data_IF_585348950950
#
_entry.id   IF_585348950950
#
_cell.length_a   1.000
_cell.length_b   1.000
_cell.length_c   1.000
_cell.angle_alpha   90.00
_cell.angle_beta   90.00
_cell.angle_gamma   90.00
#
_symmetry.space_group_name_H-M   'P 1'
#
loop_
_entity.id
_entity.type
_entity.pdbx_description
1 polymer ?
#
# COMPACT_ATOMS: atom_id res chain seq x y z
N UNK A 1 6.40 21.09 2.56
CA UNK A 1 6.29 20.05 1.42
C UNK A 1 7.22 19.25 1.47
N UNK A 2 8.46 18.97 1.35
CA UNK A 2 9.27 17.76 1.89
C UNK A 2 9.36 16.73 3.15
N UNK A 3 9.10 17.35 4.28
CA UNK A 3 8.96 16.85 5.15
C UNK A 3 7.21 15.92 5.03
N UNK A 4 5.92 16.89 4.48
CA UNK A 4 5.27 15.70 4.77
C UNK A 4 5.28 14.86 3.82
N UNK A 5 5.61 14.99 2.00
CA UNK A 5 6.24 13.57 1.11
C UNK A 5 6.28 12.66 1.98
N UNK A 6 8.06 12.95 2.72
CA UNK A 6 8.73 12.11 3.30
C UNK A 6 7.92 11.10 4.39
N UNK A 7 7.18 11.65 5.24
CA UNK A 7 5.98 11.31 6.53
C UNK A 7 5.21 10.19 5.60
N UNK A 8 4.27 11.06 4.65
CA UNK A 8 3.19 9.90 4.15
C UNK A 8 4.28 8.68 3.58
N UNK A 9 5.40 9.03 3.36
CA UNK A 9 5.73 7.61 2.33
C UNK A 9 6.63 6.58 3.32
N UNK A 10 6.91 7.25 4.57
CA UNK A 10 7.52 6.30 6.03
C UNK A 10 5.62 5.55 6.22
N UNK A 11 4.47 6.45 6.28
CA UNK A 11 3.61 5.37 7.04
C UNK A 11 3.08 4.77 5.39
N UNK A 12 3.18 4.56 4.35
CA UNK A 12 2.88 3.86 3.38
C UNK A 12 3.39 2.55 3.09
N UNK A 13 5.21 2.77 3.66
CA UNK A 13 6.19 2.03 4.08
C UNK A 13 5.97 1.13 5.25
N UNK A 14 5.35 1.41 6.11
CA UNK A 14 5.04 1.14 7.34
C UNK A 14 3.60 0.12 7.25
N UNK A 15 2.93 0.50 6.54
CA UNK A 15 1.56 -0.25 6.34
C UNK A 15 2.00 -1.53 5.80
N UNK A 16 2.76 -1.19 4.11
CA UNK A 16 3.21 -2.26 3.35
C UNK A 16 3.82 -3.28 4.20
N UNK A 17 4.85 -2.65 5.42
CA UNK A 17 5.58 -3.80 6.18
C UNK A 17 4.78 -5.01 7.15
N UNK A 18 4.13 -3.94 7.95
CA UNK A 18 2.49 -4.72 8.52
C UNK A 18 2.28 -5.69 7.73
N UNK A 19 1.40 -5.35 6.59
CA UNK A 19 1.20 -6.73 5.90
C UNK A 19 2.08 -7.81 5.63
N UNK A 20 3.08 -7.46 5.14
CA UNK A 20 4.14 -8.29 4.58
C UNK A 20 4.32 -9.52 5.96
N UNK A 21 4.59 -8.85 7.24
CA UNK A 21 4.80 -9.41 8.30
C UNK A 21 3.14 -10.57 8.60
N UNK A 22 1.89 -9.98 8.57
CA UNK A 22 0.97 -10.72 8.76
C UNK A 22 0.88 -11.78 7.57
N UNK A 23 1.32 -11.54 6.43
CA UNK A 23 1.10 -12.33 5.16
C UNK A 23 1.87 -13.37 5.54
N UNK A 24 3.22 -13.52 6.06
CA UNK A 24 4.61 -14.14 6.18
C UNK A 24 4.30 -15.28 7.23
N UNK A 25 3.64 -14.08 8.31
CA UNK A 25 3.42 -14.89 9.53
C UNK A 25 2.15 -16.51 9.06
N UNK A 26 1.27 -16.22 8.45
CA UNK A 26 0.32 -16.70 7.80
C UNK A 26 0.79 -18.24 6.92
N UNK A 27 1.99 -17.83 6.08
CA UNK A 27 2.66 -18.57 5.21
C UNK A 27 3.10 -19.29 6.61
N UNK A 28 3.73 -18.93 7.30
CA UNK A 28 4.58 -20.15 8.46
C UNK A 28 3.68 -21.07 8.98
N UNK A 29 2.64 -20.69 9.40
CA UNK A 29 1.15 -21.59 9.75
C UNK A 29 0.94 -22.73 8.79
N UNK A 30 1.17 -22.76 7.76
CA UNK A 30 1.08 -23.75 6.81
C UNK A 30 0.04 -22.74 5.52
N UNK A 31 -0.48 -22.00 5.72
CA UNK A 31 -1.43 -20.53 4.91
C UNK A 31 -0.59 -20.52 3.56
N UNK A 32 -1.36 -20.25 2.65
CA UNK A 32 -1.04 -19.70 0.98
C UNK A 32 -0.88 -18.51 1.12
N UNK A 33 0.83 -18.16 0.49
CA UNK A 33 0.87 -16.66 0.62
C UNK A 33 0.14 -15.80 -0.33
N UNK A 34 -0.56 -16.75 -1.81
CA UNK A 34 -0.89 -15.83 -2.41
C UNK A 34 -2.53 -15.56 -2.65
N UNK A 35 -2.69 -15.36 -1.25
CA UNK A 35 -4.41 -14.96 -1.25
C UNK A 35 -5.15 -15.07 -0.11
N UNK A 36 -4.72 -13.77 1.18
CA UNK A 36 -5.38 -13.50 2.30
C UNK A 36 -6.45 -12.14 2.50
N UNK A 37 -5.87 -11.14 1.38
CA UNK A 37 -6.96 -9.98 1.24
C UNK A 37 -6.29 -9.49 -0.08
N UNK A 38 -7.22 -9.05 -0.88
CA UNK A 38 -6.92 -8.27 -2.30
C UNK A 38 -7.72 -6.83 -2.04
N UNK A 39 -6.95 -6.03 -2.32
CA UNK A 39 -6.83 -4.54 -2.32
C UNK A 39 -8.85 -3.99 -2.60
N UNK A 40 -9.08 -4.68 -3.41
CA UNK A 40 -10.53 -4.76 -3.99
C UNK A 40 -11.55 -5.24 -2.65
N UNK A 41 -10.84 -6.65 -2.05
CA UNK A 41 -11.49 -7.09 -0.90
C UNK A 41 -11.46 -6.02 0.55
N UNK A 42 -10.18 -5.11 0.70
CA UNK A 42 -10.01 -4.22 1.22
C UNK A 42 -10.79 -2.29 1.90
N UNK A 43 -11.01 -2.20 0.19
CA UNK A 43 -12.01 -1.52 -0.21
C UNK A 43 -13.40 -1.75 -0.03
N UNK A 44 -13.73 -2.95 -0.12
CA UNK A 44 -15.04 -3.63 0.08
C UNK A 44 -15.34 -3.15 1.32
N UNK A 45 -14.78 -3.54 2.24
CA UNK A 45 -14.79 -3.70 4.00
C UNK A 45 -14.69 -2.24 3.87
N UNK A 46 -13.99 -1.29 3.49
CA UNK A 46 -13.79 0.19 4.20
C UNK A 46 -14.96 1.49 3.66
N UNK A 47 -15.51 1.22 2.22
CA UNK A 47 -16.36 1.97 1.52
C UNK A 47 -17.21 1.39 0.84
N UNK A 48 -17.54 -0.06 1.39
CA UNK A 48 -18.82 -0.93 0.95
C UNK A 48 -19.18 -1.35 0.17
N UNK A 49 -19.77 -2.51 -0.10
CA UNK A 49 -20.33 -3.84 -0.96
C UNK A 49 -19.57 -3.23 -2.61
N UNK A 50 -18.66 -3.34 -3.45
CA UNK A 50 -18.94 -2.77 -4.95
C UNK A 50 -18.12 -1.54 -5.55
N UNK A 51 -17.20 -1.17 -4.12
CA UNK A 51 -15.92 -0.39 -4.19
C UNK A 51 -15.11 -0.82 -4.56
N UNK A 52 -14.62 -1.91 -4.41
CA UNK A 52 -13.60 -2.57 -5.02
C UNK A 52 -13.75 -2.74 -6.63
N UNK A 53 -14.66 -3.37 -7.47
CA UNK A 53 -15.09 -2.91 -8.21
C UNK A 53 -15.00 -1.54 -9.54
N UNK A 54 -14.70 -0.64 -8.67
CA UNK A 54 -14.62 0.87 -8.88
C UNK A 54 -13.08 1.22 -9.32
N UNK A 55 -12.18 -0.13 -8.70
CA UNK A 55 -11.10 0.25 -9.04
C UNK A 55 -10.63 -0.68 -9.95
N UNK A 56 -8.97 -0.40 -10.89
CA UNK A 56 -8.99 -1.44 -12.31
C UNK A 56 -8.31 -2.43 -11.98
N UNK A 57 -8.65 -4.01 -12.67
CA UNK A 57 -8.74 -4.94 -12.05
C UNK A 57 -7.39 -5.55 -11.69
N UNK A 58 -6.29 -4.86 -12.17
CA UNK A 58 -4.70 -5.11 -12.07
C UNK A 58 -4.65 -4.59 -10.24
N UNK A 59 -5.22 -3.46 -10.14
CA UNK A 59 -4.99 -2.78 -8.71
C UNK A 59 -6.05 -3.86 -7.93
N UNK A 60 -7.26 -3.72 -8.24
CA UNK A 60 -8.14 -4.86 -7.17
C UNK A 60 -7.73 -6.20 -6.77
N UNK A 61 -7.03 -6.70 -7.94
CA UNK A 61 -6.20 -8.16 -7.34
C UNK A 61 -4.96 -8.09 -6.84
N UNK A 62 -4.53 -6.80 -6.76
CA UNK A 62 -2.81 -6.86 -6.15
C UNK A 62 -3.13 -7.45 -4.56
N UNK A 63 -2.19 -7.88 -3.88
CA UNK A 63 -1.84 -7.58 -2.23
C UNK A 63 -1.90 -6.42 -2.06
N UNK A 64 -2.50 -6.12 -1.08
CA UNK A 64 -2.75 -4.46 -0.63
C UNK A 64 -1.38 -4.26 0.18
N UNK A 65 -0.03 -4.57 0.20
CA UNK A 65 1.30 -4.53 0.89
C UNK A 65 1.73 -3.77 -0.85
N UNK A 66 1.45 -4.41 -2.30
CA UNK A 66 1.97 -3.59 -3.60
C UNK A 66 1.87 -2.43 -3.56
N UNK A 67 0.36 -1.83 -3.87
CA UNK A 67 0.30 -0.22 -3.66
C UNK A 67 0.36 0.60 -2.45
N UNK A 68 0.92 0.21 -1.71
CA UNK A 68 1.76 0.73 -0.56
C UNK A 68 2.95 0.81 -0.71
N UNK A 69 3.49 -0.33 -1.18
CA UNK A 69 4.83 0.04 -1.30
C UNK A 69 5.33 1.07 -2.41
N UNK A 70 4.25 1.13 -3.77
CA UNK A 70 4.76 1.90 -4.76
C UNK A 70 4.73 3.48 -4.23
N UNK A 71 3.29 3.46 -3.61
CA UNK A 71 2.94 4.93 -3.15
C UNK A 71 4.39 5.09 -1.88
N UNK A 72 4.13 4.19 -1.31
CA UNK A 72 5.54 5.11 -0.02
C UNK A 72 7.00 5.37 -1.24
N UNK A 73 7.25 4.95 -2.20
CA UNK A 73 8.46 5.06 -3.10
C UNK A 73 8.37 6.05 -3.97
N UNK A 74 7.08 6.39 -4.41
CA UNK A 74 6.90 7.55 -4.71
C UNK A 74 6.76 9.12 -3.58
N UNK A 75 5.96 8.82 -2.83
CA UNK A 75 6.02 9.81 -1.82
C UNK A 75 7.57 9.81 -1.07
N UNK A 76 8.30 9.02 -1.40
CA UNK A 76 10.06 8.85 -0.42
C UNK A 76 11.07 9.52 -1.58
N UNK A 77 10.26 9.14 -2.53
CA UNK A 77 11.63 9.56 -3.95
C UNK A 77 10.79 11.52 -3.97
N UNK A 78 9.67 11.88 -4.15
CA UNK A 78 9.33 12.86 -4.22
C UNK A 78 9.81 13.91 -3.21
N UNK A 79 9.52 13.56 -2.11
CA UNK A 79 10.07 13.86 -0.95
C UNK A 79 11.79 14.18 -0.80
N UNK A 80 12.25 13.42 -1.66
CA UNK A 80 13.72 13.73 -1.68
C UNK A 80 14.80 14.60 -3.01
N UNK A 81 13.38 14.27 -3.78
CA UNK A 81 14.27 15.31 -4.94
C UNK A 81 13.08 16.43 -5.47
N UNK A 82 12.22 16.67 -4.60
CA UNK A 82 11.36 18.01 -4.23
C UNK A 82 12.32 19.13 -3.30
N UNK A 83 13.96 19.40 -4.53
CA UNK A 83 14.42 20.38 -3.96
C UNK A 83 13.63 21.85 -3.62
N UNK A 84 13.66 22.67 -2.96
CA UNK A 84 13.32 23.79 -2.68
C UNK A 84 13.12 24.52 -4.08
N UNK A 85 11.97 24.71 -4.37
CA UNK A 85 11.36 26.16 -5.90
C UNK A 85 12.04 27.14 -4.27
N UNK A 86 13.31 27.82 -4.32
CA UNK A 86 13.50 29.19 -4.06
C UNK A 86 12.75 30.26 -4.80
N UNK A 87 11.80 30.35 -4.81
CA UNK A 87 10.97 31.60 -4.92
C UNK A 87 11.42 32.95 -4.22
#
# INVERSE_FOLDING_TARGET
MRLILWAIGCLFAAIAAVQLIIEGMLAAFGGSWTRLLSLGDVMDQVAGPGAGAASPAVIADSPPWIPALVLAAAFLYLGRFRRRVEL
#
